data_IF_020076586778
#
_entry.id   IF_020076586778
#
_cell.length_a   1.000
_cell.length_b   1.000
_cell.length_c   1.000
_cell.angle_alpha   90.00
_cell.angle_beta   90.00
_cell.angle_gamma   90.00
#
_symmetry.space_group_name_H-M   'P 1'
#
loop_
_entity.id
_entity.type
_entity.pdbx_description
1 polymer ?
#
# COMPACT_ATOMS: atom_id res chain seq x y z
N UNK A 1 31.52 8.57 9.48
CA UNK A 1 30.39 9.36 8.93
C UNK A 1 29.17 8.85 8.49
N UNK A 2 28.34 7.92 8.86
CA UNK A 2 27.52 6.82 8.48
C UNK A 2 25.96 7.11 8.71
N UNK A 3 26.04 8.55 8.31
CA UNK A 3 24.09 9.12 9.00
C UNK A 3 22.76 8.67 7.82
N UNK A 4 23.20 8.30 7.16
CA UNK A 4 22.47 8.64 5.84
C UNK A 4 21.52 6.71 5.53
N UNK A 5 21.74 5.98 5.44
CA UNK A 5 21.60 4.74 5.03
C UNK A 5 20.01 4.37 6.19
N UNK A 6 20.50 4.78 7.18
CA UNK A 6 19.31 4.47 8.30
C UNK A 6 17.40 5.17 8.02
N UNK A 7 17.66 6.77 7.62
CA UNK A 7 16.87 7.48 7.45
C UNK A 7 15.88 6.75 6.63
N UNK A 8 16.08 6.27 5.22
CA UNK A 8 14.86 6.66 4.47
C UNK A 8 14.01 4.41 4.54
N UNK A 9 14.62 3.62 5.59
CA UNK A 9 13.98 2.69 6.04
C UNK A 9 13.47 3.03 7.24
N UNK A 10 13.90 4.19 7.89
CA UNK A 10 13.10 4.36 9.21
C UNK A 10 11.60 5.67 8.84
N UNK A 11 11.82 5.91 7.54
CA UNK A 11 10.78 7.04 7.22
C UNK A 11 10.00 6.14 6.55
N UNK A 12 10.37 4.94 5.78
CA UNK A 12 9.06 4.43 5.16
C UNK A 12 8.63 3.45 6.10
N UNK A 13 9.41 2.80 7.24
CA UNK A 13 8.95 2.04 8.36
C UNK A 13 8.12 3.11 9.39
N UNK A 14 8.27 4.46 9.55
CA UNK A 14 7.58 5.20 10.16
C UNK A 14 6.20 5.93 9.94
N UNK A 15 5.81 6.13 8.32
CA UNK A 15 5.51 6.61 7.66
C UNK A 15 4.25 5.24 7.22
N UNK A 16 4.13 3.93 7.53
CA UNK A 16 3.85 2.79 7.27
C UNK A 16 3.16 2.42 8.92
N UNK A 17 4.24 2.59 9.98
CA UNK A 17 3.88 2.08 11.12
C UNK A 17 2.81 3.06 12.01
N UNK A 18 2.92 4.32 11.44
CA UNK A 18 1.89 5.75 11.48
C UNK A 18 0.43 6.02 10.93
N UNK A 19 0.57 5.03 9.82
CA UNK A 19 -0.83 5.27 8.83
C UNK A 19 -1.48 4.86 9.19
N UNK A 20 -3.11 5.15 9.92
CA UNK A 20 -3.86 4.76 9.22
C UNK A 20 -4.08 4.27 8.17
N UNK A 21 -4.72 3.02 7.99
CA UNK A 21 -5.16 1.88 6.71
C UNK A 21 -5.88 2.57 5.87
N UNK A 22 -5.63 2.11 4.59
CA UNK A 22 -6.35 3.15 3.30
C UNK A 22 -7.73 2.05 3.48
N UNK A 23 -8.73 2.85 3.58
CA UNK A 23 -9.93 2.25 3.38
C UNK A 23 -10.18 2.06 1.52
N UNK A 24 -11.09 0.75 1.28
CA UNK A 24 -11.06 0.86 0.00
C UNK A 24 -11.52 1.41 -1.15
N UNK A 25 -12.55 2.14 -0.33
CA UNK A 25 -13.19 3.13 -1.59
C UNK A 25 -12.59 4.24 -1.37
N UNK A 26 -11.78 4.54 -1.19
CA UNK A 26 -10.48 6.13 -0.98
C UNK A 26 -9.21 5.48 -1.82
N UNK A 27 -8.95 3.98 -2.12
CA UNK A 27 -7.93 3.68 -2.55
C UNK A 27 -8.37 3.60 -4.15
N UNK A 28 -9.66 3.29 -4.07
CA UNK A 28 -10.30 2.91 -5.62
C UNK A 28 -9.98 4.61 -6.22
N UNK A 29 -11.06 5.49 -5.64
CA UNK A 29 -11.34 6.83 -5.65
C UNK A 29 -9.26 7.27 -6.24
N UNK A 30 -8.58 6.90 -5.53
CA UNK A 30 -7.16 7.53 -5.67
C UNK A 30 -6.88 6.83 -7.30
N UNK A 31 -6.87 5.54 -7.51
CA UNK A 31 -6.33 4.43 -8.15
C UNK A 31 -6.89 5.22 -9.87
N UNK A 32 -8.45 5.50 -9.65
CA UNK A 32 -9.15 5.68 -10.94
C UNK A 32 -8.73 7.33 -11.17
N UNK A 33 -7.63 7.93 -10.47
CA UNK A 33 -7.96 9.71 -10.84
C UNK A 33 -9.30 10.55 -10.02
N UNK A 34 -9.76 9.92 -8.90
CA UNK A 34 -10.69 10.55 -8.97
C UNK A 34 -10.26 11.57 -7.93
N UNK A 35 -9.69 11.76 -7.30
CA UNK A 35 -8.84 12.26 -6.45
C UNK A 35 -7.81 12.80 -7.23
N UNK A 36 -7.11 12.87 -8.39
CA UNK A 36 -6.31 14.14 -9.05
C UNK A 36 -6.26 15.51 -9.22
N UNK A 37 -4.99 15.98 -8.40
CA UNK A 37 -5.14 17.40 -8.60
C UNK A 37 -4.68 18.23 -9.72
N UNK A 38 -5.33 19.57 -10.08
CA UNK A 38 -4.89 19.99 -11.35
C UNK A 38 -3.91 20.40 -11.57
N UNK A 39 -2.92 21.26 -12.00
CA UNK A 39 -2.37 22.36 -12.04
C UNK A 39 -2.02 23.60 -11.19
N UNK A 40 -3.16 23.93 -11.21
CA UNK A 40 -3.76 25.15 -10.40
C UNK A 40 -3.84 24.32 -8.81
N UNK A 41 -3.81 23.54 -8.13
CA UNK A 41 -3.82 22.86 -7.07
C UNK A 41 -5.54 22.61 -6.86
N UNK A 42 -6.50 22.80 -7.53
CA UNK A 42 -8.06 22.27 -7.56
C UNK A 42 -8.09 20.92 -7.99
N UNK A 43 -8.91 19.92 -7.46
CA UNK A 43 -9.69 18.33 -7.61
C UNK A 43 -10.29 18.52 -8.55
N UNK A 44 -9.57 17.53 -9.83
CA UNK A 44 -10.56 17.29 -11.15
C UNK A 44 -11.60 17.15 -11.10
N UNK A 45 -12.11 16.39 -9.70
CA UNK A 45 -13.87 16.12 -9.39
C UNK A 45 -14.24 16.97 -8.66
N UNK A 46 -15.35 17.48 -8.55
CA UNK A 46 -15.59 17.63 -7.11
C UNK A 46 -16.50 16.38 -6.69
N UNK A 47 -16.89 16.65 -5.12
CA UNK A 47 -17.48 15.49 -4.90
C UNK A 47 -18.67 15.20 -5.63
N UNK A 48 -19.70 15.78 -5.57
CA UNK A 48 -21.18 15.35 -6.06
C UNK A 48 -20.46 14.95 -7.93
N UNK A 49 -19.74 14.85 -8.63
CA UNK A 49 -19.13 14.33 -9.63
C UNK A 49 -18.50 13.46 -9.91
N UNK A 50 -17.84 13.03 -8.35
CA UNK A 50 -16.86 11.84 -7.93
C UNK A 50 -18.32 10.73 -7.25
N UNK A 51 -19.44 10.84 -7.15
CA UNK A 51 -20.07 10.04 -6.63
C UNK A 51 -21.01 10.08 -7.76
N UNK A 52 -21.11 11.17 -8.95
CA UNK A 52 -21.98 10.73 -10.26
C UNK A 52 -21.38 9.17 -10.75
N UNK A 53 -19.69 9.77 -11.01
CA UNK A 53 -19.22 8.11 -11.56
C UNK A 53 -19.09 7.06 -10.78
N UNK A 54 -18.65 6.94 -9.46
CA UNK A 54 -18.89 6.01 -8.72
C UNK A 54 -20.77 5.26 -8.45
N UNK A 55 -21.24 5.84 -8.89
CA UNK A 55 -22.86 5.57 -9.21
C UNK A 55 -22.98 4.71 -10.98
N UNK A 56 -21.70 4.65 -11.27
CA UNK A 56 -21.94 4.38 -12.91
C UNK A 56 -22.08 3.15 -13.17
N UNK A 57 -22.59 2.27 -13.85
CA UNK A 57 -22.13 1.08 -14.59
C UNK A 57 -21.38 0.08 -14.32
N UNK A 58 -20.91 -0.93 -14.01
CA UNK A 58 -19.16 -0.87 -13.99
C UNK A 58 -17.93 -0.65 -13.09
N UNK A 59 -18.67 0.86 -12.37
CA UNK A 59 -17.56 1.25 -11.69
C UNK A 59 -16.77 -0.03 -9.98
N UNK A 60 -18.16 -0.04 -9.40
CA UNK A 60 -17.84 -1.18 -8.61
C UNK A 60 -17.47 -2.53 -9.22
N UNK A 61 -17.62 -3.15 -10.19
CA UNK A 61 -17.09 -4.33 -10.44
C UNK A 61 -15.59 -4.22 -10.65
N UNK A 62 -14.88 -2.85 -11.67
CA UNK A 62 -13.78 -2.40 -11.46
C UNK A 62 -13.01 -2.52 -10.12
N UNK A 63 -13.52 -1.75 -9.27
CA UNK A 63 -12.95 -2.03 -7.88
C UNK A 63 -12.70 -3.17 -7.12
N UNK A 64 -14.03 -4.08 -7.35
CA UNK A 64 -13.47 -5.16 -6.70
C UNK A 64 -12.66 -5.89 -7.45
N UNK A 65 -12.38 -6.14 -8.78
CA UNK A 65 -11.65 -6.87 -9.44
C UNK A 65 -10.08 -6.81 -9.12
N UNK A 66 -9.52 -5.02 -9.14
CA UNK A 66 -8.89 -4.14 -8.68
C UNK A 66 -8.48 -4.78 -6.94
N UNK A 67 -9.04 -4.65 -6.08
CA UNK A 67 -8.27 -5.06 -5.00
C UNK A 67 -8.52 -6.62 -4.91
N UNK A 68 -9.44 -7.29 -5.27
CA UNK A 68 -9.14 -9.05 -5.42
C UNK A 68 -7.78 -9.27 -6.03
N UNK A 69 -7.11 -8.61 -7.10
CA UNK A 69 -5.97 -8.48 -7.79
C UNK A 69 -4.93 -8.11 -6.78
N UNK A 70 -4.77 -6.93 -6.11
CA UNK A 70 -4.22 -6.55 -5.11
C UNK A 70 -3.82 -7.33 -4.21
N UNK A 71 -5.17 -7.45 -3.34
CA UNK A 71 -5.15 -8.51 -2.14
C UNK A 71 -4.48 -9.99 -2.36
N UNK A 72 -4.69 -10.44 -3.63
CA UNK A 72 -4.71 -11.92 -3.99
C UNK A 72 -5.64 -12.91 -3.29
N UNK A 73 -6.65 -12.44 -4.06
CA UNK A 73 -8.13 -12.90 -2.98
C UNK A 73 -9.35 -12.94 -4.11
N UNK A 74 -9.80 -13.33 -3.87
CA UNK A 74 -11.13 -13.97 -5.11
C UNK A 74 -12.30 -12.88 -4.93
N UNK A 75 -12.72 -12.31 -6.79
CA UNK A 75 -13.13 -11.48 -6.56
C UNK A 75 -14.46 -11.76 -5.74
N UNK A 76 -15.12 -12.31 -5.65
CA UNK A 76 -16.28 -12.95 -5.07
C UNK A 76 -15.94 -12.51 -3.47
N UNK A 77 -14.88 -12.78 -2.99
CA UNK A 77 -14.68 -12.83 -1.35
C UNK A 77 -14.78 -10.52 -1.17
N UNK A 78 -14.69 -10.24 -2.15
CA UNK A 78 -14.23 -8.59 -2.26
C UNK A 78 -16.33 -8.17 -2.53
N UNK A 79 -16.38 -8.59 -3.26
CA UNK A 79 -17.91 -8.56 -3.92
C UNK A 79 -18.79 -8.76 -2.43
N UNK A 80 -18.29 -9.46 -1.33
CA UNK A 80 -19.41 -9.64 -0.30
C UNK A 80 -19.17 -8.41 0.61
N UNK A 81 -18.07 -8.11 0.89
CA UNK A 81 -17.59 -6.75 1.70
C UNK A 81 -18.70 -5.17 1.75
N UNK A 82 -20.05 -5.49 1.36
CA UNK A 82 -20.63 -4.73 1.58
C UNK A 82 -21.35 -4.55 0.00
N UNK A 83 -22.48 -3.34 -0.03
CA UNK A 83 -23.36 -2.89 -1.43
C UNK A 83 -22.66 -1.51 -1.60
N UNK A 84 -22.92 -1.62 -3.32
CA UNK A 84 -22.09 -0.38 -3.53
C UNK A 84 -20.84 -0.23 -3.01
N UNK A 85 -20.04 1.04 -3.27
CA UNK A 85 -18.39 1.14 -2.92
C UNK A 85 -18.20 1.56 -1.33
N UNK A 86 -18.76 1.23 -0.67
CA UNK A 86 -18.35 1.37 0.97
C UNK A 86 -17.54 0.72 1.60
N UNK A 87 -17.79 -0.92 1.12
CA UNK A 87 -17.07 -1.83 1.55
C UNK A 87 -17.35 -1.97 3.08
N UNK A 88 -18.52 -1.40 3.51
CA UNK A 88 -18.65 -1.56 5.15
C UNK A 88 -18.98 -2.94 6.05
N UNK A 89 -18.80 -4.21 4.68
CA UNK A 89 -18.34 -5.36 5.36
C UNK A 89 -17.41 -6.64 5.63
N UNK A 90 -16.18 -5.26 5.28
CA UNK A 90 -14.57 -5.65 5.44
C UNK A 90 -14.83 -6.57 6.55
N UNK A 91 -14.07 -7.81 6.79
CA UNK A 91 -13.62 -8.51 7.74
C UNK A 91 -13.10 -7.73 9.00
N UNK A 92 -13.71 -7.76 10.66
CA UNK A 92 -12.48 -6.75 11.11
C UNK A 92 -11.58 -7.42 11.60
N UNK A 93 -11.66 -9.15 11.27
CA UNK A 93 -9.96 -9.57 11.65
C UNK A 93 -9.33 -9.19 10.90
N UNK A 94 -9.32 -8.93 9.88
CA UNK A 94 -8.20 -8.69 8.21
C UNK A 94 -8.46 -7.14 8.17
N UNK A 95 -9.36 -6.11 8.05
CA UNK A 95 -9.84 -4.94 7.80
C UNK A 95 -8.35 -4.25 8.45
N UNK A 96 -7.42 -3.75 9.07
CA UNK A 96 -6.59 -3.64 8.94
C UNK A 96 -5.05 -4.43 8.67
N UNK A 97 -5.56 -5.11 8.28
CA UNK A 97 -4.30 -5.95 7.99
C UNK A 97 -4.07 -5.14 6.23
N UNK A 98 -5.50 -5.41 5.40
CA UNK A 98 -5.81 -5.14 4.11
C UNK A 98 -6.02 -3.94 3.80
N UNK A 99 -5.85 -3.00 4.63
CA UNK A 99 -6.28 -0.79 4.51
C UNK A 99 -4.85 -1.22 5.00
N UNK A 100 -3.90 -1.41 5.37
CA UNK A 100 -2.75 -1.49 5.40
C UNK A 100 -2.13 -1.54 4.20
N UNK A 101 -2.15 -2.63 3.61
CA UNK A 101 -1.58 -3.07 2.51
C UNK A 101 -2.09 -2.25 1.12
N UNK A 102 -3.42 -1.80 1.00
CA UNK A 102 -3.69 -0.75 -0.29
C UNK A 102 -3.28 0.41 0.18
N UNK A 103 -2.58 0.72 1.11
CA UNK A 103 -2.49 2.31 1.35
C UNK A 103 -0.80 2.06 1.24
N UNK A 104 0.48 0.57 1.26
CA UNK A 104 1.64 0.48 0.99
C UNK A 104 1.44 0.15 -0.30
N UNK A 105 0.53 0.04 -0.94
CA UNK A 105 0.35 -0.58 -2.72
C UNK A 105 -0.13 1.30 -3.28
N UNK A 106 -0.88 2.06 -2.48
CA UNK A 106 -0.92 3.49 -3.40
C UNK A 106 0.37 4.25 -2.95
N UNK A 107 1.21 4.19 -1.87
CA UNK A 107 2.24 4.68 -1.62
C UNK A 107 3.85 4.23 -3.20
N UNK A 108 3.15 2.82 -2.93
CA UNK A 108 4.72 2.26 -4.22
C UNK A 108 4.17 3.27 -5.63
N UNK A 109 2.65 3.35 -5.76
CA UNK A 109 2.42 3.56 -7.00
C UNK A 109 2.59 4.80 -7.11
N UNK A 110 2.36 6.09 -6.23
CA UNK A 110 3.03 7.67 -6.08
C UNK A 110 4.39 7.50 -6.21
N UNK A 111 4.98 7.07 -5.50
CA UNK A 111 6.46 6.89 -5.76
C UNK A 111 6.98 6.75 -6.94
N UNK A 112 6.35 5.16 -7.41
CA UNK A 112 7.01 5.46 -8.81
C UNK A 112 6.77 6.16 -9.85
N UNK A 113 5.28 6.79 -9.65
CA UNK A 113 4.66 7.83 -10.67
C UNK A 113 5.58 9.17 -10.56
N UNK A 114 6.11 9.55 -9.57
CA UNK A 114 7.01 10.32 -9.25
C UNK A 114 8.84 10.34 -9.65
N UNK A 115 8.62 8.92 -9.62
CA UNK A 115 10.32 8.38 -9.98
C UNK A 115 10.32 8.29 -11.01
N UNK A 116 9.62 7.90 -11.88
CA UNK A 116 8.98 8.35 -13.62
C UNK A 116 9.47 9.69 -13.86
N UNK A 117 9.07 10.56 -13.54
CA UNK A 117 9.28 11.90 -13.84
C UNK A 117 10.94 12.38 -13.25
N UNK A 118 11.74 11.78 -13.10
CA UNK A 118 13.30 11.91 -12.74
C UNK A 118 14.08 11.17 -13.53
N UNK A 119 15.18 11.60 -13.85
CA UNK A 119 15.89 10.61 -14.61
C UNK A 119 16.34 9.04 -13.72
N UNK A 120 15.93 8.13 -14.96
CA UNK A 120 16.75 6.45 -14.43
C UNK A 120 17.36 6.90 -13.65
N UNK A 121 18.65 7.05 -13.67
CA UNK A 121 19.77 6.73 -13.01
C UNK A 121 19.36 7.61 -11.72
N UNK A 122 18.49 7.98 -10.89
CA UNK A 122 18.36 8.61 -9.34
C UNK A 122 17.43 7.22 -8.87
N UNK A 123 16.69 6.90 -9.85
CA UNK A 123 15.76 5.56 -9.49
C UNK A 123 16.64 4.17 -8.96
N UNK A 124 17.31 4.25 -9.92
CA UNK A 124 18.56 3.02 -9.64
C UNK A 124 19.09 3.29 -8.58
N UNK A 125 19.73 4.66 -8.53
CA UNK A 125 21.00 5.07 -7.14
C UNK A 125 20.13 4.37 -6.15
N UNK A 126 18.84 5.09 -6.10
CA UNK A 126 17.72 4.80 -4.49
C UNK A 126 17.62 2.79 -4.48
N UNK A 127 16.73 2.44 -5.71
CA UNK A 127 17.16 0.78 -5.24
C UNK A 127 18.01 0.02 -4.88
N UNK A 128 19.62 0.43 -5.77
CA UNK A 128 20.94 0.04 -5.21
C UNK A 128 21.38 0.10 -3.84
N UNK A 129 21.03 1.34 -3.62
CA UNK A 129 21.14 1.45 -1.85
C UNK A 129 20.26 1.07 -0.95
N UNK A 130 19.18 0.82 -1.54
CA UNK A 130 17.93 0.55 -0.27
C UNK A 130 18.29 -1.73 -0.22
N UNK A 131 18.73 -2.24 -1.90
CA UNK A 131 19.33 -3.12 -1.70
C UNK A 131 20.23 -4.23 -1.32
N UNK A 132 21.39 -2.99 -1.06
CA UNK A 132 22.56 -3.11 -0.45
C UNK A 132 22.67 -3.53 1.14
N UNK A 133 21.59 -2.83 1.40
CA UNK A 133 20.88 -2.97 3.18
C UNK A 133 20.68 -3.76 3.47
N UNK A 134 19.53 -4.63 1.92
CA UNK A 134 18.94 -5.93 2.53
C UNK A 134 19.66 -6.98 2.33
N UNK A 135 20.59 -6.88 1.91
CA UNK A 135 21.33 -8.12 1.91
C UNK A 135 22.71 -7.91 3.36
N UNK A 136 23.12 -6.90 3.62
CA UNK A 136 23.42 -7.18 4.90
C UNK A 136 22.63 -7.32 5.99
N UNK A 137 21.09 -6.95 5.99
CA UNK A 137 20.30 -7.55 7.23
C UNK A 137 19.93 -9.20 7.44
N UNK A 138 19.85 -10.04 6.00
CA UNK A 138 19.70 -11.41 5.72
C UNK A 138 21.60 -11.76 6.23
N UNK A 139 22.34 -11.35 6.02
CA UNK A 139 23.58 -12.13 7.17
C UNK A 139 23.87 -11.85 9.05
N UNK A 140 23.09 -11.03 8.70
CA UNK A 140 23.10 -10.85 10.53
C UNK A 140 21.38 -11.27 11.11
N UNK A 141 20.75 -11.46 10.04
CA UNK A 141 19.61 -12.06 10.68
C UNK A 141 19.01 -13.98 11.26
N UNK A 142 20.39 -14.59 10.36
CA UNK A 142 20.42 -16.30 10.02
C UNK A 142 21.71 -16.83 11.92
N UNK A 143 21.68 -15.90 13.20
CA UNK A 143 22.11 -15.99 13.71
C UNK A 143 21.30 -16.05 15.15
N UNK A 144 20.24 -15.76 15.00
CA UNK A 144 19.39 -15.73 16.04
C UNK A 144 18.10 -17.00 16.09
N UNK A 145 18.42 -18.48 15.92
CA UNK A 145 17.50 -19.07 16.59
C UNK A 145 18.42 -20.54 16.12
N UNK A 146 19.16 -20.78 17.08
CA UNK A 146 19.61 -22.05 17.94
C UNK A 146 20.16 -21.89 19.38
N UNK A 147 19.26 -21.80 20.30
CA UNK A 147 19.47 -22.40 21.36
C UNK A 147 17.91 -21.79 22.63
N UNK A 148 17.35 -22.76 22.42
CA UNK A 148 16.52 -23.38 23.56
C UNK A 148 15.75 -24.46 23.45
N UNK A 149 16.02 -25.43 23.54
CA UNK A 149 15.69 -26.88 23.77
C UNK A 149 17.06 -27.73 24.40
N UNK A 150 16.62 -27.76 26.19
CA UNK A 150 17.17 -28.60 27.04
C UNK A 150 16.76 -28.14 28.48
N UNK A 151 15.30 -28.38 28.92
CA UNK A 151 15.43 -28.78 30.50
C UNK A 151 14.08 -28.44 30.70
N UNK A 152 13.50 -29.89 31.03
CA UNK A 152 12.50 -29.99 32.29
C UNK A 152 12.25 -31.50 32.00
N UNK A 153 12.83 -32.19 32.64
CA UNK A 153 12.62 -33.60 32.40
C UNK A 153 12.03 -33.96 33.86
N UNK A 154 10.83 -34.46 34.16
CA UNK A 154 10.12 -35.35 35.05
C UNK A 154 9.69 -36.12 34.60
#
# INVERSE_FOLDING_TARGET
MTFFANAGYKILKACVNQSEGMHPRIFCRRWFGLEDVQEDGRLRFTETQVLAIESEHGYREKCVNLIAKILKIKPNTVQRWGKGVEFNNLPSDKRHQYETYLRYVDMLRVLSANLAKHDESLVIKLLNSSTKSVKEINSESFNFQVSDKSEILV
#
